data_IF_206655292015
#
_entry.id   IF_206655292015
#
_cell.length_a   1.000
_cell.length_b   1.000
_cell.length_c   1.000
_cell.angle_alpha   90.00
_cell.angle_beta   90.00
_cell.angle_gamma   90.00
#
_symmetry.space_group_name_H-M   'P 1'
#
loop_
_entity.id
_entity.type
_entity.pdbx_description
1 polymer ?
#
# COMPACT_ATOMS: atom_id res chain seq x y z
N UNK A 1 -22.83 2.55 14.61
CA UNK A 1 -22.39 2.60 13.19
C UNK A 1 -20.85 2.48 13.33
N UNK A 2 -20.19 1.25 12.67
CA UNK A 2 -18.51 0.87 12.90
C UNK A 2 -18.74 -0.23 12.48
N UNK A 3 -19.22 -1.17 11.52
CA UNK A 3 -18.79 -2.48 11.29
C UNK A 3 -18.34 -2.98 9.70
N UNK A 4 -18.21 -1.72 9.47
CA UNK A 4 -16.81 -1.62 7.71
C UNK A 4 -16.30 -2.09 7.96
N UNK A 5 -16.02 -3.68 7.80
CA UNK A 5 -14.40 -4.22 7.78
C UNK A 5 -13.91 -4.56 6.24
N UNK A 6 -14.28 -4.57 4.96
CA UNK A 6 -14.18 -4.57 4.06
C UNK A 6 -14.84 -3.30 3.26
N UNK A 7 -13.45 -3.10 2.02
CA UNK A 7 -14.30 -1.61 0.91
C UNK A 7 -13.51 -2.66 -0.30
N UNK A 8 -15.04 -2.62 -1.28
CA UNK A 8 -14.97 -3.03 -2.40
C UNK A 8 -15.53 -1.88 -3.14
N UNK A 9 -14.19 -1.58 -4.08
CA UNK A 9 -14.42 -0.98 -5.39
C UNK A 9 -14.30 -1.19 -6.44
N UNK A 10 -15.50 -0.95 -7.30
CA UNK A 10 -15.36 -1.73 -8.78
C UNK A 10 -16.07 -0.30 -9.77
N UNK A 11 -15.03 -0.65 -10.63
CA UNK A 11 -15.81 0.03 -12.35
C UNK A 11 -16.31 1.47 -12.33
N UNK A 12 -15.41 2.41 -11.01
CA UNK A 12 -15.86 4.13 -10.48
C UNK A 12 -15.25 4.72 -12.27
N UNK A 13 -15.98 4.60 -12.96
CA UNK A 13 -16.02 5.57 -14.40
C UNK A 13 -15.57 6.97 -14.18
N UNK A 14 -14.34 6.76 -14.07
CA UNK A 14 -13.51 8.24 -14.12
C UNK A 14 -13.95 9.06 -13.35
N UNK A 15 -14.71 9.07 -12.03
CA UNK A 15 -14.45 9.70 -10.89
C UNK A 15 -13.50 9.73 -9.56
N UNK A 16 -13.04 10.63 -9.38
CA UNK A 16 -12.11 10.96 -8.03
C UNK A 16 -12.81 10.19 -6.78
N UNK A 17 -12.23 9.55 -6.48
CA UNK A 17 -13.18 9.37 -4.69
C UNK A 17 -12.53 10.05 -3.31
N UNK A 18 -13.85 10.76 -3.56
CA UNK A 18 -13.70 11.88 -2.47
C UNK A 18 -13.55 11.15 -0.91
N UNK A 19 -12.87 10.96 -0.16
CA UNK A 19 -13.65 10.79 1.28
C UNK A 19 -13.81 11.70 1.80
N UNK A 20 -14.94 12.35 2.20
CA UNK A 20 -15.59 13.18 2.99
C UNK A 20 -15.84 12.96 3.87
N UNK A 21 -15.46 13.61 5.00
CA UNK A 21 -15.56 13.29 6.39
C UNK A 21 -16.80 14.21 6.90
N UNK A 22 -18.18 13.10 7.07
CA UNK A 22 -19.47 14.01 7.07
C UNK A 22 -19.84 13.67 8.92
N UNK A 23 -18.96 14.21 9.84
CA UNK A 23 -18.97 14.26 11.23
C UNK A 23 -18.86 15.51 11.50
N UNK A 24 -19.93 15.89 12.46
CA UNK A 24 -19.53 17.21 13.61
C UNK A 24 -18.66 16.99 14.48
N UNK A 25 -17.18 17.90 13.91
CA UNK A 25 -16.31 17.83 14.42
C UNK A 25 -16.10 18.84 15.50
N UNK A 26 -16.81 18.55 16.86
CA UNK A 26 -16.57 18.93 17.80
C UNK A 26 -15.21 18.55 18.14
N UNK A 27 -14.25 19.68 17.70
CA UNK A 27 -12.94 19.44 18.21
C UNK A 27 -12.69 18.89 19.41
N UNK A 28 -11.91 17.81 19.44
CA UNK A 28 -11.15 16.55 20.24
C UNK A 28 -9.69 16.11 19.34
N UNK A 29 -8.73 16.47 20.04
CA UNK A 29 -7.42 16.08 19.71
C UNK A 29 -6.77 14.89 19.49
N UNK A 30 -7.93 13.74 19.35
CA UNK A 30 -7.43 12.53 19.38
C UNK A 30 -8.31 11.52 18.09
N UNK A 31 -8.40 12.07 17.20
CA UNK A 31 -9.29 12.01 15.94
C UNK A 31 -8.90 12.06 14.65
N UNK A 32 -8.65 10.62 13.79
CA UNK A 32 -8.84 10.71 12.50
C UNK A 32 -8.07 9.00 12.20
N UNK A 33 -8.70 8.42 13.04
CA UNK A 33 -8.59 6.67 12.85
C UNK A 33 -10.14 6.37 12.52
N UNK A 34 -10.58 6.86 11.31
CA UNK A 34 -12.24 7.03 10.53
C UNK A 34 -12.35 5.55 10.21
N UNK A 35 -11.03 4.95 9.59
CA UNK A 35 -11.32 3.48 9.35
C UNK A 35 -10.59 1.89 10.10
N UNK A 36 -11.13 2.59 11.82
CA UNK A 36 -10.43 1.56 12.46
C UNK A 36 -10.84 -0.04 12.43
N UNK A 37 -11.68 -0.18 11.43
CA UNK A 37 -11.88 -1.20 11.76
C UNK A 37 -12.27 -1.83 10.72
N UNK A 38 -11.64 -1.60 9.48
CA UNK A 38 -11.60 -1.65 8.20
C UNK A 38 -9.87 -2.73 8.14
N UNK A 39 -10.25 -3.63 7.69
CA UNK A 39 -9.18 -5.05 7.64
C UNK A 39 -9.12 -5.33 6.13
N UNK A 40 -10.11 -5.00 4.99
CA UNK A 40 -9.51 -5.26 3.76
C UNK A 40 -10.20 -4.02 3.19
N UNK A 41 -9.12 -3.79 1.85
CA UNK A 41 -9.77 -3.07 0.83
C UNK A 41 -9.27 -3.78 -0.66
N UNK A 42 -10.37 -3.65 -1.67
CA UNK A 42 -9.97 -4.23 -2.88
C UNK A 42 -10.45 -2.92 -3.64
N UNK A 43 -9.91 -2.70 -5.10
CA UNK A 43 -9.95 -1.65 -5.85
C UNK A 43 -9.86 -2.15 -7.36
N UNK A 44 -10.50 -1.96 -8.07
CA UNK A 44 -10.65 -2.68 -9.74
C UNK A 44 -11.33 -1.91 -10.50
N UNK A 45 -10.65 -1.62 -11.60
CA UNK A 45 -11.32 -0.65 -12.83
C UNK A 45 -11.46 0.75 -12.28
N UNK A 46 -10.20 1.61 -11.44
CA UNK A 46 -11.00 2.58 -11.01
C UNK A 46 -10.05 3.78 -11.63
N UNK A 47 -10.06 4.28 -13.03
CA UNK A 47 -9.27 5.40 -13.18
C UNK A 47 -9.68 6.84 -13.13
N UNK A 48 -10.37 7.15 -12.29
CA UNK A 48 -11.02 8.24 -11.41
C UNK A 48 -9.23 8.45 -10.26
N UNK A 49 -8.63 7.71 -10.04
CA UNK A 49 -8.08 7.63 -9.09
C UNK A 49 -6.22 8.00 -9.19
N UNK A 50 -5.79 9.05 -8.60
CA UNK A 50 -4.79 9.23 -9.13
C UNK A 50 -3.85 8.84 -7.18
N UNK A 51 -4.56 8.52 -6.40
CA UNK A 51 -3.83 7.87 -4.95
C UNK A 51 -4.86 7.28 -3.80
N UNK A 52 -4.47 6.54 -3.15
CA UNK A 52 -4.94 6.15 -2.43
C UNK A 52 -4.61 6.45 -0.48
N UNK A 53 -4.22 8.04 -0.44
CA UNK A 53 -3.10 8.15 0.75
C UNK A 53 -4.72 8.08 1.80
N UNK A 54 -5.86 7.92 1.60
CA UNK A 54 -6.81 8.13 2.37
C UNK A 54 -6.68 6.54 3.61
N UNK A 55 -6.34 5.64 2.76
CA UNK A 55 -5.46 4.22 3.27
C UNK A 55 -4.93 4.66 4.95
N UNK A 56 -4.21 5.50 5.01
CA UNK A 56 -3.97 6.22 5.96
C UNK A 56 -4.69 6.43 7.29
N UNK A 57 -6.23 6.73 6.91
CA UNK A 57 -6.98 6.44 7.82
C UNK A 57 -7.76 4.76 8.54
N UNK A 58 -6.75 4.11 7.66
CA UNK A 58 -7.12 2.99 8.30
C UNK A 58 -6.27 2.29 8.69
N UNK A 59 -5.67 1.77 10.23
CA UNK A 59 -4.34 1.62 10.77
C UNK A 59 -4.68 0.20 11.15
N UNK A 60 -5.53 -0.51 10.59
CA UNK A 60 -6.14 -1.91 11.06
C UNK A 60 -6.14 -2.74 10.18
N UNK A 61 -5.62 -1.97 8.46
CA UNK A 61 -5.69 -2.53 7.36
C UNK A 61 -4.65 -3.67 7.68
N UNK A 62 -5.45 -4.95 6.98
CA UNK A 62 -4.64 -6.38 6.78
C UNK A 62 -4.22 -6.43 5.04
N UNK A 63 -5.16 -6.53 4.32
CA UNK A 63 -5.31 -7.07 2.90
C UNK A 63 -5.93 -5.46 1.91
N UNK A 64 -4.81 -5.17 0.83
CA UNK A 64 -5.10 -4.25 0.01
C UNK A 64 -4.73 -4.83 -1.59
N UNK A 65 -5.88 -4.70 -2.03
CA UNK A 65 -5.85 -5.80 -3.60
C UNK A 65 -6.26 -4.32 -4.53
N UNK A 66 -5.26 -3.84 -5.76
CA UNK A 66 -5.48 -2.57 -6.55
C UNK A 66 -5.61 -3.51 -7.90
N UNK A 67 -6.36 -3.09 -8.45
CA UNK A 67 -6.18 -4.10 -9.85
C UNK A 67 -6.76 -2.53 -11.21
N UNK A 68 -6.05 -3.02 -12.29
CA UNK A 68 -6.65 -2.41 -13.52
C UNK A 68 -6.91 -0.67 -13.53
N UNK A 69 -6.63 -0.40 -12.71
CA UNK A 69 -6.78 1.33 -12.29
C UNK A 69 -5.54 1.96 -12.64
N UNK A 70 -5.53 2.46 -14.08
CA UNK A 70 -4.46 3.05 -15.14
C UNK A 70 -4.17 4.24 -14.46
N UNK A 71 -4.96 4.64 -13.93
CA UNK A 71 -4.49 6.05 -13.85
C UNK A 71 -3.67 6.54 -12.55
N UNK A 72 -3.82 5.54 -11.17
CA UNK A 72 -3.35 5.83 -9.94
C UNK A 72 -1.58 5.82 -10.26
N UNK A 73 -1.13 6.75 -9.67
CA UNK A 73 -0.01 7.00 -9.57
C UNK A 73 0.68 6.74 -8.28
N UNK A 74 0.26 6.89 -7.15
CA UNK A 74 0.71 6.55 -5.79
C UNK A 74 -0.21 5.38 -4.73
N UNK A 75 0.19 4.57 -4.24
CA UNK A 75 -0.45 4.68 -3.16
C UNK A 75 -0.75 5.28 -1.89
N UNK A 76 0.04 5.77 -1.42
CA UNK A 76 -0.22 6.69 -0.51
C UNK A 76 1.02 8.21 -1.02
N UNK A 77 0.17 9.17 -1.55
CA UNK A 77 0.80 10.55 -2.27
C UNK A 77 1.52 10.84 -1.18
N UNK A 78 3.05 11.36 -1.01
CA UNK A 78 3.95 12.08 -0.23
C UNK A 78 3.41 13.44 -0.08
N UNK A 79 2.84 14.17 -0.76
CA UNK A 79 2.17 14.96 -0.72
C UNK A 79 1.31 15.47 -0.49
N UNK A 80 0.22 14.56 0.17
CA UNK A 80 -0.69 14.55 0.86
C UNK A 80 -1.20 13.98 2.30
N UNK A 81 -0.18 13.02 2.23
CA UNK A 81 0.51 12.56 3.27
C UNK A 81 0.82 13.30 4.64
N UNK A 82 1.21 14.67 4.27
CA UNK A 82 1.94 16.05 5.10
C UNK A 82 0.85 16.29 6.31
N UNK A 83 -0.28 16.42 5.64
CA UNK A 83 -1.27 16.70 6.70
C UNK A 83 -2.11 15.90 7.21
N UNK A 84 -2.26 14.29 6.83
CA UNK A 84 -2.81 13.41 7.67
C UNK A 84 -2.07 13.15 8.60
N UNK A 85 -0.84 13.04 8.32
CA UNK A 85 0.41 12.68 9.33
C UNK A 85 0.79 13.65 10.55
N UNK A 86 0.41 15.25 10.09
CA UNK A 86 1.02 15.84 10.94
C UNK A 86 -0.42 16.02 12.10
N UNK A 87 -1.78 15.88 11.45
CA UNK A 87 -3.11 15.88 12.32
C UNK A 87 -3.09 14.99 13.48
N UNK A 88 -2.36 13.29 12.98
CA UNK A 88 -2.41 12.33 13.76
C UNK A 88 -1.21 12.39 14.69
N UNK A 89 -0.16 13.36 15.23
CA UNK A 89 0.29 14.09 16.58
C UNK A 89 1.10 12.85 17.39
N UNK A 90 1.25 11.79 16.52
CA UNK A 90 2.11 10.81 17.58
C UNK A 90 2.50 9.90 16.82
N UNK A 91 3.99 10.20 17.20
CA UNK A 91 5.34 9.51 16.25
C UNK A 91 5.28 8.41 16.19
N UNK A 92 3.81 7.57 16.98
CA UNK A 92 4.00 6.06 17.10
C UNK A 92 3.40 4.94 15.87
N UNK A 93 2.43 6.15 15.05
CA UNK A 93 1.54 5.56 13.99
C UNK A 93 2.66 4.93 12.44
N UNK A 94 3.00 3.73 12.56
CA UNK A 94 3.97 3.24 11.46
C UNK A 94 2.41 3.02 10.31
N UNK A 95 2.69 3.55 9.02
CA UNK A 95 1.45 2.79 8.20
C UNK A 95 1.88 1.95 8.00
N UNK A 96 0.85 1.28 7.62
CA UNK A 96 0.43 -0.38 6.88
C UNK A 96 1.04 -1.31 7.71
N UNK A 97 1.27 -0.98 9.22
CA UNK A 97 2.14 -1.54 10.14
C UNK A 97 1.30 -3.22 10.18
N UNK A 98 -0.46 -2.84 10.50
CA UNK A 98 -0.84 -4.38 10.09
C UNK A 98 -1.07 -4.94 9.01
N UNK A 99 -0.62 -4.51 7.94
CA UNK A 99 -0.33 -4.96 6.47
C UNK A 99 -0.15 -6.56 6.54
N UNK A 100 -0.81 -6.95 5.87
CA UNK A 100 -0.37 -9.02 5.86
C UNK A 100 -0.68 -9.21 3.75
N UNK A 101 -0.78 -8.64 3.57
CA UNK A 101 -1.21 -8.90 1.87
C UNK A 101 -1.69 -7.05 1.51
N UNK A 102 -0.21 -7.85 -0.27
CA UNK A 102 -0.05 -6.41 -1.02
C UNK A 102 -0.49 -6.89 -2.41
N UNK A 103 -1.59 -6.57 -2.89
CA UNK A 103 -1.23 -7.44 -4.11
C UNK A 103 -1.94 -6.38 -5.47
N UNK A 104 -1.14 -5.91 -6.36
CA UNK A 104 -1.15 -5.18 -7.35
C UNK A 104 -0.87 -5.72 -8.59
N UNK A 105 -1.84 -5.52 -9.68
CA UNK A 105 -1.84 -5.90 -10.71
C UNK A 105 -2.58 -4.98 -12.35
N UNK A 106 -1.91 -4.83 -13.24
CA UNK A 106 -1.89 -3.90 -14.11
C UNK A 106 -2.52 -2.45 -13.76
N UNK A 107 -1.46 -1.68 -13.43
CA UNK A 107 -1.22 -0.71 -12.62
C UNK A 107 -0.54 0.31 -13.68
N UNK A 108 -0.48 0.53 -14.65
CA UNK A 108 0.65 1.02 -15.63
C UNK A 108 1.38 2.52 -15.03
N UNK A 109 0.55 2.52 -14.18
CA UNK A 109 1.26 4.42 -14.17
C UNK A 109 1.68 4.78 -12.54
N UNK A 110 1.40 3.38 -11.97
CA UNK A 110 1.97 3.69 -10.05
C UNK A 110 3.48 3.23 -10.51
N UNK A 111 4.10 4.84 -9.57
CA UNK A 111 5.10 4.84 -9.09
C UNK A 111 5.70 4.93 -7.80
N UNK A 112 4.68 4.49 -7.19
CA UNK A 112 5.13 4.46 -5.77
C UNK A 112 4.54 3.89 -4.58
N UNK A 113 4.34 3.30 -3.84
CA UNK A 113 3.73 2.29 -2.35
C UNK A 113 3.53 3.42 -1.40
N UNK A 114 5.13 3.54 -1.09
CA UNK A 114 5.48 4.63 0.14
C UNK A 114 6.16 5.02 -0.29
N UNK A 115 7.22 6.75 -0.14
CA UNK A 115 7.90 7.46 0.04
C UNK A 115 9.42 6.82 0.74
N UNK A 116 9.24 6.63 1.63
CA UNK A 116 10.18 5.51 2.46
C UNK A 116 9.95 4.53 2.84
N UNK A 117 11.10 4.26 3.59
CA UNK A 117 10.97 2.79 3.84
C UNK A 117 10.39 2.45 4.97
N UNK A 118 9.48 1.12 4.83
CA UNK A 118 8.87 0.77 5.87
C UNK A 118 9.14 -0.69 6.68
N UNK A 119 9.12 -1.13 7.74
CA UNK A 119 9.35 -1.94 8.75
C UNK A 119 8.35 -3.64 8.01
N UNK A 120 7.01 -2.98 7.42
CA UNK A 120 6.66 -4.40 7.32
C UNK A 120 6.39 -5.76 8.43
N UNK A 121 6.21 -5.44 9.24
CA UNK A 121 6.28 -6.63 10.23
C UNK A 121 5.88 -7.88 10.28
N UNK A 122 4.31 -7.37 9.90
CA UNK A 122 3.18 -8.72 9.61
C UNK A 122 2.89 -8.69 7.74
N UNK A 123 3.73 -8.72 7.10
CA UNK A 123 3.27 -8.17 5.42
C UNK A 123 4.10 -10.07 5.60
N UNK A 124 3.01 -10.70 4.50
CA UNK A 124 3.33 -12.37 4.14
C UNK A 124 3.34 -12.26 2.91
N UNK A 125 2.54 -11.67 2.13
CA UNK A 125 2.40 -11.85 0.98
C UNK A 125 2.56 -10.56 0.02
N UNK A 126 3.42 -10.32 -1.18
CA UNK A 126 3.42 -9.13 -1.84
C UNK A 126 3.31 -9.94 -3.22
N UNK A 127 2.64 -9.23 -4.07
CA UNK A 127 2.37 -9.70 -5.69
C UNK A 127 2.18 -8.14 -6.42
N UNK A 128 3.16 -8.07 -7.55
CA UNK A 128 3.46 -7.13 -8.49
C UNK A 128 3.14 -7.64 -9.64
N UNK A 129 2.10 -7.47 -10.79
CA UNK A 129 1.95 -7.37 -11.74
C UNK A 129 1.27 -6.56 -13.11
N UNK A 130 2.52 -6.54 -13.72
CA UNK A 130 1.85 -5.38 -14.92
C UNK A 130 2.26 -3.57 -14.34
N UNK A 131 2.96 -3.47 -13.31
CA UNK A 131 3.14 -2.19 -12.78
C UNK A 131 4.64 -1.77 -13.24
N UNK A 132 5.03 -1.54 -14.44
CA UNK A 132 6.32 -1.29 -15.17
C UNK A 132 6.97 0.20 -14.58
N UNK A 133 6.14 0.91 -14.17
CA UNK A 133 6.80 2.16 -13.30
C UNK A 133 6.92 2.04 -12.12
N UNK A 134 6.53 1.15 -11.30
CA UNK A 134 6.72 0.53 -10.05
C UNK A 134 8.14 0.36 -9.63
N UNK A 135 9.34 0.97 -9.77
CA UNK A 135 10.85 0.58 -9.64
C UNK A 135 11.16 0.35 -8.36
N UNK A 136 10.32 0.98 -7.45
CA UNK A 136 10.98 1.12 -6.17
C UNK A 136 9.80 0.54 -4.51
N UNK A 137 10.51 -0.20 -4.56
CA UNK A 137 9.83 -0.56 -3.18
C UNK A 137 9.83 0.32 -1.67
N UNK A 138 9.27 0.49 -0.81
CA UNK A 138 9.32 0.50 1.12
C UNK A 138 9.47 -0.24 1.51
N UNK A 139 10.88 -0.87 0.84
CA UNK A 139 11.78 -1.48 1.81
C UNK A 139 13.18 -1.46 1.80
N UNK A 140 13.69 -1.37 3.28
CA UNK A 140 15.52 -1.62 3.18
C UNK A 140 16.14 -3.06 3.57
N UNK A 141 16.92 -2.93 4.36
CA UNK A 141 17.65 -4.07 4.69
C UNK A 141 17.03 -4.18 5.95
N UNK A 142 16.49 -3.30 6.97
CA UNK A 142 15.81 -3.80 7.75
C UNK A 142 14.28 -4.78 7.48
N UNK A 143 13.67 -3.69 6.56
CA UNK A 143 12.24 -4.10 6.28
C UNK A 143 11.75 -6.23 5.89
N UNK A 144 10.79 -6.84 6.78
CA UNK A 144 10.23 -7.82 6.62
C UNK A 144 11.22 -8.58 7.43
N UNK A 145 11.15 -9.45 8.96
CA UNK A 145 12.20 -9.59 9.48
C UNK A 145 12.67 -10.90 8.79
N UNK A 146 11.70 -11.78 8.59
CA UNK A 146 11.70 -13.29 7.57
C UNK A 146 11.70 -13.29 6.61
N UNK A 147 12.38 -12.90 5.97
CA UNK A 147 12.34 -13.06 4.36
C UNK A 147 12.33 -13.88 3.61
N UNK A 148 12.67 -15.16 4.09
CA UNK A 148 12.62 -16.61 3.48
C UNK A 148 11.29 -17.13 3.83
N UNK A 149 10.33 -17.06 4.90
CA UNK A 149 8.81 -17.19 4.91
C UNK A 149 8.18 -16.49 4.24
N UNK A 150 8.48 -15.71 3.31
CA UNK A 150 7.64 -14.89 2.21
C UNK A 150 7.09 -15.05 1.44
N UNK A 151 6.57 -14.31 0.76
CA UNK A 151 5.74 -15.41 -0.41
C UNK A 151 6.16 -14.10 -1.32
N UNK A 152 6.74 -13.99 -2.61
CA UNK A 152 6.75 -13.00 -3.38
C UNK A 152 6.48 -13.18 -4.73
N UNK A 153 5.42 -12.88 -5.39
CA UNK A 153 4.88 -13.17 -6.54
C UNK A 153 5.00 -12.11 -7.28
N UNK A 154 6.14 -11.53 -8.53
CA UNK A 154 6.56 -10.44 -9.16
C UNK A 154 6.95 -11.35 -10.35
N UNK A 155 6.66 -10.32 -11.78
CA UNK A 155 7.52 -11.11 -12.84
C UNK A 155 8.73 -10.81 -12.98
N UNK A 156 9.23 -11.29 -13.82
CA UNK A 156 10.56 -11.59 -13.99
C UNK A 156 11.53 -10.08 -14.70
N UNK A 157 10.96 -9.48 -15.55
CA UNK A 157 10.58 -8.28 -16.43
C UNK A 157 10.52 -6.85 -15.30
N UNK A 158 9.80 -7.10 -14.20
CA UNK A 158 9.37 -6.23 -13.16
C UNK A 158 10.80 -6.38 -12.22
N UNK A 159 11.36 -7.75 -11.63
CA UNK A 159 12.46 -7.44 -11.24
C UNK A 159 13.65 -7.33 -11.53
N UNK A 160 13.69 -7.53 -12.93
CA UNK A 160 15.01 -6.46 -13.65
C UNK A 160 15.27 -5.07 -13.46
N UNK A 161 13.84 -4.40 -13.35
CA UNK A 161 13.84 -2.99 -13.47
C UNK A 161 14.26 -2.61 -11.83
N UNK A 162 13.89 -3.17 -11.21
CA UNK A 162 13.66 -2.69 -9.64
C UNK A 162 14.88 -2.09 -9.32
N UNK A 163 14.63 -0.91 -8.56
CA UNK A 163 15.89 -0.25 -8.01
C UNK A 163 15.72 -0.20 -6.64
N UNK A 164 16.84 -0.96 -6.23
CA UNK A 164 17.31 -0.74 -5.14
C UNK A 164 17.25 0.07 -3.98
N UNK A 165 17.03 -0.35 -2.02
CA UNK A 165 17.65 1.15 -1.50
C UNK A 165 18.92 1.29 -1.48
N UNK A 166 19.76 0.36 -1.61
CA UNK A 166 21.37 -0.04 -1.42
C UNK A 166 21.57 -1.74 -1.44
N UNK A 167 22.59 -2.08 -1.63
CA UNK A 167 23.27 -3.34 -2.13
C UNK A 167 22.67 -4.20 -1.08
N UNK A 168 22.73 -3.68 0.26
CA UNK A 168 22.48 -4.92 1.16
C UNK A 168 20.93 -5.00 1.34
N UNK A 169 19.94 -4.04 1.03
CA UNK A 169 18.69 -4.39 0.59
C UNK A 169 18.37 -5.71 -0.50
N UNK A 170 19.29 -5.36 -1.78
CA UNK A 170 19.15 -6.16 -3.22
C UNK A 170 19.65 -7.74 -2.60
N UNK A 171 20.85 -7.51 -1.59
CA UNK A 171 21.11 -8.71 -1.75
C UNK A 171 20.10 -9.63 -0.65
N UNK A 172 19.96 -9.35 0.05
CA UNK A 172 18.76 -9.68 1.01
C UNK A 172 17.04 -10.43 0.52
N UNK A 173 16.78 -9.58 -0.25
CA UNK A 173 15.47 -10.02 -1.32
C UNK A 173 15.07 -10.35 -2.52
N UNK A 174 16.20 -10.05 -2.89
CA UNK A 174 16.66 -10.67 -4.78
C UNK A 174 16.45 -12.06 -4.72
N UNK A 175 17.21 -12.84 -4.13
CA UNK A 175 17.28 -14.61 -3.85
C UNK A 175 15.36 -14.62 -3.68
N UNK A 176 14.85 -14.18 -2.49
CA UNK A 176 13.21 -14.34 -2.77
C UNK A 176 12.62 -14.40 -4.16
N UNK A 177 12.94 -12.92 -4.33
CA UNK A 177 11.87 -12.64 -5.74
C UNK A 177 12.15 -13.71 -6.49
N UNK A 178 13.23 -14.18 -7.18
CA UNK A 178 13.41 -15.22 -7.66
C UNK A 178 13.13 -16.68 -7.76
N UNK A 179 12.61 -16.99 -6.32
CA UNK A 179 12.28 -18.21 -6.03
C UNK A 179 10.91 -18.04 -7.27
N UNK A 180 10.60 -19.31 -7.67
CA UNK A 180 9.42 -19.86 -8.43
C UNK A 180 8.70 -20.38 -7.79
N UNK A 181 7.28 -20.00 -7.28
CA UNK A 181 6.27 -21.04 -6.78
C UNK A 181 6.45 -22.45 -7.47
N UNK A 182 6.43 -23.40 -6.01
CA UNK A 182 6.16 -24.62 -6.81
C UNK A 182 4.76 -24.98 -7.51
N UNK A 183 5.39 -25.81 -8.56
CA UNK A 183 3.95 -26.12 -9.80
C UNK A 183 2.85 -26.96 -9.19
#
# INVERSE_FOLDING_TARGET
MDTLRSIDIWSCGGREIEVVEKTSLNKSPTILQCFSNLVEVRIGTCDGLKDLTWLLLAPNLTSLCVLQSKQLEEIISKDKAASILEETRNDTVVPFNNLKIIFLADLPELKSIFWSALPFERLKYFSVMECLKLRKLPLDSKSILKVEEFDFHCEEEWIQGIEWEDEATRNRFLPSFNRRAPH
#
